data_IF_557371755822
#
_entry.id   IF_557371755822
#
_cell.length_a   1.000
_cell.length_b   1.000
_cell.length_c   1.000
_cell.angle_alpha   90.00
_cell.angle_beta   90.00
_cell.angle_gamma   90.00
#
_symmetry.space_group_name_H-M   'P 1'
#
loop_
_entity.id
_entity.type
_entity.pdbx_description
1 polymer ?
#
# COMPACT_ATOMS: atom_id res chain seq x y z
N UNK A 1 -9.36 -6.91 3.06
CA UNK A 1 -9.89 -8.04 2.49
C UNK A 1 -9.42 -7.97 1.41
N UNK A 2 -8.87 -8.96 0.32
CA UNK A 2 -8.83 -9.28 -1.47
C UNK A 2 -8.44 -10.70 -1.42
N UNK A 3 -8.68 -10.91 -2.83
CA UNK A 3 -8.83 -12.38 -3.53
C UNK A 3 -7.79 -12.20 -4.36
N UNK A 4 -7.02 -13.38 -4.46
CA UNK A 4 -5.81 -13.65 -5.36
C UNK A 4 -6.00 -14.94 -6.07
N UNK A 5 -5.67 -15.06 -7.33
CA UNK A 5 -5.85 -16.04 -7.82
C UNK A 5 -4.24 -16.48 -8.43
N UNK A 6 -3.96 -17.52 -8.07
CA UNK A 6 -2.44 -18.02 -7.83
C UNK A 6 -2.83 -19.16 -8.60
N UNK A 7 -1.48 -19.33 -9.58
CA UNK A 7 -1.39 -20.39 -10.20
C UNK A 7 -0.17 -21.16 -10.60
N UNK A 8 0.20 -22.22 -11.08
CA UNK A 8 1.24 -22.97 -11.21
C UNK A 8 2.00 -22.29 -12.24
N UNK A 9 3.65 -21.56 -11.99
CA UNK A 9 4.80 -20.96 -13.04
C UNK A 9 4.74 -21.48 -13.88
N UNK A 10 5.46 -23.43 -13.56
CA UNK A 10 5.70 -23.97 -14.79
C UNK A 10 4.63 -24.34 -15.87
N UNK A 11 3.13 -25.07 -15.64
CA UNK A 11 2.32 -25.90 -15.88
C UNK A 11 1.24 -25.08 -16.04
N UNK A 12 0.33 -25.01 -17.13
CA UNK A 12 -0.47 -24.91 -16.95
C UNK A 12 -1.76 -25.82 -17.36
N UNK A 13 -1.04 -26.96 -16.97
CA UNK A 13 -2.12 -28.28 -16.83
C UNK A 13 -2.89 -27.79 -14.92
N UNK A 14 -2.43 -27.32 -14.45
CA UNK A 14 -3.02 -27.18 -12.83
C UNK A 14 -3.97 -25.63 -12.94
N UNK A 15 -5.25 -26.44 -12.48
CA UNK A 15 -6.16 -25.71 -12.03
C UNK A 15 -5.74 -24.01 -11.55
N UNK A 16 -5.70 -23.01 -11.90
CA UNK A 16 -5.28 -21.63 -10.59
C UNK A 16 -6.36 -22.19 -9.30
N UNK A 17 -5.80 -21.68 -8.50
CA UNK A 17 -6.61 -21.48 -6.54
C UNK A 17 -6.43 -20.19 -6.30
N UNK A 18 -8.32 -19.51 -6.25
CA UNK A 18 -8.26 -18.50 -5.62
C UNK A 18 -8.49 -18.33 -4.01
N UNK A 19 -7.82 -17.61 -3.24
CA UNK A 19 -8.02 -17.31 -2.31
C UNK A 19 -8.15 -16.17 -1.86
N UNK A 20 -9.15 -15.82 -0.34
CA UNK A 20 -9.07 -14.74 0.11
C UNK A 20 -8.15 -14.67 1.31
N UNK A 21 -7.77 -13.01 0.83
CA UNK A 21 -6.70 -12.69 2.65
C UNK A 21 -7.29 -11.81 3.25
N UNK A 22 -6.85 -11.78 4.47
CA UNK A 22 -6.86 -13.02 5.12
C UNK A 22 -7.20 -14.22 5.06
N UNK A 23 -6.54 -15.24 5.77
CA UNK A 23 -7.20 -16.63 5.50
C UNK A 23 -7.41 -16.49 6.60
N UNK A 24 -9.14 -17.21 6.79
CA UNK A 24 -9.30 -17.21 7.98
C UNK A 24 -8.44 -18.69 8.69
N UNK A 25 -8.11 -18.37 10.11
CA UNK A 25 -7.44 -19.56 10.83
C UNK A 25 -7.88 -20.88 10.62
N UNK A 26 -9.25 -21.12 10.76
CA UNK A 26 -9.66 -22.76 10.21
C UNK A 26 -9.63 -23.07 9.03
N UNK A 27 -9.58 -22.20 7.90
CA UNK A 27 -9.45 -22.35 6.56
C UNK A 27 -7.59 -22.47 5.60
N UNK A 28 -6.67 -21.78 6.87
CA UNK A 28 -5.43 -22.14 6.23
C UNK A 28 -4.94 -23.44 5.86
N UNK A 29 -5.57 -24.58 6.54
CA UNK A 29 -4.50 -25.69 6.10
C UNK A 29 -5.65 -26.15 4.87
N UNK A 30 -6.93 -25.86 4.19
CA UNK A 30 -7.62 -25.99 3.84
C UNK A 30 -6.52 -25.40 2.42
N UNK A 31 -6.98 -24.13 2.34
CA UNK A 31 -6.05 -23.63 1.37
C UNK A 31 -4.82 -24.25 0.75
N UNK A 32 -3.93 -24.28 2.13
CA UNK A 32 -2.81 -25.12 1.89
C UNK A 32 -2.57 -26.26 0.62
N UNK A 33 -3.55 -27.16 1.35
CA UNK A 33 -4.22 -28.16 0.47
C UNK A 33 -4.24 -28.12 -0.90
N UNK A 34 -5.09 -26.90 -1.24
CA UNK A 34 -5.60 -26.63 -2.21
C UNK A 34 -4.42 -26.27 -3.15
N UNK A 35 -3.63 -25.65 -3.00
CA UNK A 35 -2.11 -24.97 -3.29
C UNK A 35 -1.21 -26.66 -3.69
N UNK A 36 -1.40 -27.36 -2.73
CA UNK A 36 -0.64 -28.64 -3.16
C UNK A 36 -0.77 -29.20 -4.07
N UNK A 37 -2.55 -29.60 -4.19
CA UNK A 37 -2.95 -30.53 -5.80
C UNK A 37 -2.52 -29.79 -6.67
N UNK A 38 -2.72 -28.19 -6.86
CA UNK A 38 -2.75 -27.61 -8.43
C UNK A 38 -0.75 -27.37 -8.10
N UNK A 39 -0.30 -28.00 -7.53
CA UNK A 39 1.52 -27.78 -7.41
C UNK A 39 1.98 -26.28 -7.21
N UNK A 40 0.57 -25.69 -7.15
CA UNK A 40 1.12 -24.24 -6.73
C UNK A 40 2.25 -23.82 -5.32
N UNK A 41 3.51 -23.58 -5.16
CA UNK A 41 4.19 -23.00 -4.54
C UNK A 41 4.24 -23.78 -2.73
N UNK A 42 4.49 -23.61 -2.24
CA UNK A 42 4.64 -23.87 -0.48
C UNK A 42 4.44 -22.15 0.09
N UNK A 43 4.21 -22.36 1.37
CA UNK A 43 4.03 -20.70 2.02
C UNK A 43 4.96 -20.86 2.57
N UNK A 44 6.80 -21.28 2.47
CA UNK A 44 8.12 -20.67 2.53
C UNK A 44 8.72 -20.32 0.97
N UNK A 45 8.09 -20.44 0.29
CA UNK A 45 9.24 -20.21 -1.15
C UNK A 45 8.13 -18.92 -1.76
N UNK A 46 9.12 -18.14 -2.14
CA UNK A 46 8.29 -17.24 -3.33
C UNK A 46 8.30 -18.16 -4.98
N UNK A 47 6.86 -19.23 -4.67
CA UNK A 47 6.89 -19.55 -6.21
C UNK A 47 5.78 -19.83 -6.69
N UNK A 48 4.66 -18.96 -5.72
CA UNK A 48 3.09 -18.66 -6.15
C UNK A 48 3.11 -17.73 -7.38
N UNK A 49 2.34 -17.98 -8.75
CA UNK A 49 2.55 -17.24 -9.61
C UNK A 49 1.17 -16.04 -9.24
N UNK A 50 0.87 -14.55 -9.13
CA UNK A 50 -0.11 -14.31 -9.06
C UNK A 50 -0.68 -13.76 -10.53
N UNK A 51 -1.91 -14.44 -10.85
CA UNK A 51 -2.63 -14.44 -12.07
C UNK A 51 -3.48 -13.40 -11.86
N UNK A 52 -4.29 -13.41 -10.91
CA UNK A 52 -5.18 -11.97 -10.99
C UNK A 52 -5.60 -11.42 -9.29
N UNK A 53 -5.37 -10.16 -9.17
CA UNK A 53 -5.89 -9.67 -7.95
C UNK A 53 -7.51 -9.27 -7.77
N UNK A 54 -8.27 -9.29 -7.23
CA UNK A 54 -9.60 -8.83 -7.05
C UNK A 54 -9.71 -8.49 -5.27
N UNK A 55 -9.70 -7.16 -5.10
CA UNK A 55 -10.45 -6.06 -4.38
C UNK A 55 -11.08 -4.83 -4.33
N UNK A 56 -11.90 -4.61 -3.17
CA UNK A 56 -13.12 -3.36 -3.74
C UNK A 56 -12.02 -2.35 -2.94
N UNK A 57 -11.53 -2.40 -1.85
CA UNK A 57 -11.07 -1.04 -0.84
C UNK A 57 -9.51 -1.07 -1.51
N UNK A 58 -8.84 -1.57 -1.89
CA UNK A 58 -7.33 -1.49 -2.41
C UNK A 58 -7.39 -1.43 -4.00
N UNK A 59 -7.56 -0.85 -4.59
CA UNK A 59 -7.97 -1.29 -6.44
C UNK A 59 -5.89 -1.27 -6.75
N UNK A 60 -5.59 -0.09 -6.18
CA UNK A 60 -3.87 -0.54 -6.24
C UNK A 60 -3.12 -1.81 -6.35
N UNK A 61 -3.57 -2.55 -5.79
CA UNK A 61 -3.46 -4.51 -5.58
C UNK A 61 -3.51 -5.38 -6.82
N UNK A 62 -4.20 -4.69 -7.80
CA UNK A 62 -4.11 -5.56 -9.21
C UNK A 62 -2.44 -5.40 -9.77
N UNK A 63 -1.88 -4.23 -9.58
CA UNK A 63 -0.54 -4.42 -9.51
C UNK A 63 0.08 -5.23 -9.76
N UNK A 64 -0.28 -6.23 -8.48
CA UNK A 64 0.64 -7.49 -8.14
C UNK A 64 0.18 -8.54 -9.10
N UNK A 65 -0.22 -8.56 -10.15
CA UNK A 65 -1.04 -9.94 -10.92
C UNK A 65 0.32 -9.73 -11.92
N UNK A 66 0.71 -11.03 -12.04
CA UNK A 66 2.42 -11.00 -12.61
C UNK A 66 3.31 -11.64 -11.85
N UNK A 67 3.46 -11.00 -10.43
CA UNK A 67 4.63 -11.11 -9.52
C UNK A 67 4.38 -12.23 -9.14
N UNK A 68 5.90 -12.50 -8.13
CA UNK A 68 5.37 -14.03 -7.21
C UNK A 68 5.36 -13.67 -5.86
N UNK A 69 4.78 -14.24 -5.02
CA UNK A 69 4.90 -13.62 -3.46
C UNK A 69 4.41 -15.67 -3.10
N UNK A 70 4.84 -15.59 -1.47
CA UNK A 70 4.29 -17.07 -1.05
C UNK A 70 3.11 -16.42 -0.21
N UNK A 71 2.00 -17.67 0.05
CA UNK A 71 0.98 -17.07 0.76
C UNK A 71 1.17 -16.63 1.89
N UNK A 72 2.32 -16.67 2.59
CA UNK A 72 2.15 -16.13 4.38
C UNK A 72 2.38 -14.37 4.04
N UNK A 73 3.17 -14.23 3.13
CA UNK A 73 3.48 -12.83 3.14
C UNK A 73 2.31 -12.17 2.18
N UNK A 74 1.16 -12.40 1.62
CA UNK A 74 -0.09 -12.24 1.10
C UNK A 74 -1.14 -12.35 2.31
N UNK A 75 -0.78 -13.33 2.99
CA UNK A 75 -1.99 -13.51 4.27
C UNK A 75 -1.38 -12.39 5.13
N UNK A 76 -0.16 -12.08 5.45
CA UNK A 76 0.03 -10.94 6.49
C UNK A 76 -0.06 -9.37 5.61
N UNK A 77 0.13 -9.61 4.25
CA UNK A 77 -0.46 -7.68 3.95
C UNK A 77 -1.85 -7.85 4.04
N UNK A 78 -2.43 -9.12 3.62
CA UNK A 78 -4.17 -9.30 3.96
C UNK A 78 -4.62 -8.39 5.48
N UNK A 79 -4.02 -9.22 6.59
CA UNK A 79 -4.36 -8.86 7.70
C UNK A 79 -3.76 -7.66 8.27
N UNK A 80 -2.44 -6.85 7.84
CA UNK A 80 -2.54 -5.55 7.89
C UNK A 80 -2.91 -4.79 7.17
N UNK A 81 -3.68 -4.74 6.12
CA UNK A 81 -4.61 -4.19 5.32
C UNK A 81 -5.89 -4.09 5.86
N UNK A 82 -6.37 -4.68 6.63
CA UNK A 82 -7.52 -4.97 7.66
C UNK A 82 -7.50 -4.05 8.78
N UNK A 83 -6.23 -3.86 9.04
CA UNK A 83 -6.14 -2.92 10.20
C UNK A 83 -6.29 -1.73 9.93
N UNK A 84 -6.28 -1.12 8.60
CA UNK A 84 -6.12 -0.08 8.25
C UNK A 84 -6.89 0.59 8.38
N UNK A 85 -7.35 2.34 8.71
CA UNK A 85 -8.59 2.65 8.15
C UNK A 85 -8.52 3.30 6.86
N UNK A 86 -9.88 4.23 6.39
CA UNK A 86 -10.40 4.20 5.28
C UNK A 86 -8.85 5.36 4.83
N UNK A 87 -8.22 6.37 5.83
CA UNK A 87 -7.74 7.22 5.55
C UNK A 87 -6.24 6.47 4.69
N UNK A 88 -5.57 6.01 6.30
CA UNK A 88 -4.23 4.73 5.56
C UNK A 88 -4.50 3.61 4.32
N UNK A 89 -5.60 3.80 4.55
CA UNK A 89 -5.93 2.79 2.96
C UNK A 89 -5.51 3.67 1.80
N UNK A 90 -6.06 4.37 1.42
CA UNK A 90 -5.64 6.28 0.90
C UNK A 90 -4.41 6.07 0.64
N UNK A 91 -3.62 6.44 1.55
CA UNK A 91 -2.22 6.58 1.69
C UNK A 91 -1.22 5.54 0.89
N UNK A 92 -1.81 4.29 1.42
CA UNK A 92 -1.20 2.76 0.88
C UNK A 92 -1.62 2.96 -0.34
N UNK A 93 -2.92 3.25 -1.30
CA UNK A 93 -3.22 3.02 -2.63
C UNK A 93 -2.53 3.85 -2.88
N UNK A 94 -2.43 5.44 -3.03
CA UNK A 94 -1.55 6.46 -3.62
C UNK A 94 -0.27 6.36 -3.50
N UNK A 95 0.66 5.62 -2.56
CA UNK A 95 1.58 5.61 -2.59
C UNK A 95 2.27 4.22 -3.45
N UNK A 96 1.19 3.02 -3.36
CA UNK A 96 1.52 1.79 -4.48
C UNK A 96 1.50 2.45 -5.72
N UNK A 97 0.13 3.33 -6.35
CA UNK A 97 0.13 4.03 -7.55
C UNK A 97 1.62 4.30 -7.77
N UNK A 98 1.66 5.84 -6.88
CA UNK A 98 3.19 6.54 -7.06
C UNK A 98 4.44 6.21 -7.69
N UNK A 99 4.56 5.01 -6.73
CA UNK A 99 6.01 4.16 -7.07
C UNK A 99 5.85 2.91 -7.88
N UNK A 100 5.14 2.63 -8.75
CA UNK A 100 4.54 1.53 -9.12
C UNK A 100 4.82 0.38 -8.49
N UNK A 101 4.71 0.00 -7.33
CA UNK A 101 5.47 -1.37 -6.42
C UNK A 101 4.00 -2.39 -6.95
N UNK A 102 4.63 -3.39 -7.09
CA UNK A 102 4.16 -4.75 -7.30
C UNK A 102 4.58 -6.02 -6.71
N UNK A 103 5.78 -6.00 -5.74
CA UNK A 103 6.14 -6.86 -5.23
C UNK A 103 5.96 -7.29 -3.93
N UNK A 104 4.84 -8.69 -3.30
CA UNK A 104 4.23 -8.45 -1.99
C UNK A 104 5.20 -8.34 -1.07
N UNK A 105 6.82 -7.91 -0.93
CA UNK A 105 7.69 -7.48 -0.10
C UNK A 105 7.74 -5.76 0.01
N UNK A 106 7.89 -5.09 -1.14
CA UNK A 106 7.44 -4.12 -1.63
C UNK A 106 6.24 -3.39 -0.72
N UNK A 107 5.28 -4.59 -0.82
CA UNK A 107 3.93 -3.75 -0.32
C UNK A 107 3.65 -3.81 1.12
N UNK A 108 4.52 -5.08 1.74
CA UNK A 108 4.32 -5.22 2.82
C UNK A 108 5.15 -4.29 3.92
N UNK A 109 6.48 -3.88 3.25
CA UNK A 109 7.65 -2.41 3.64
C UNK A 109 6.78 -1.19 3.90
N UNK A 110 5.81 -1.36 2.69
CA UNK A 110 4.98 0.46 2.54
C UNK A 110 3.82 0.37 3.23
N UNK A 111 3.44 -0.94 4.04
CA UNK A 111 2.27 -1.27 4.93
C UNK A 111 2.91 -0.71 6.38
N UNK A 112 4.46 -0.96 6.62
CA UNK A 112 4.54 0.26 7.85
C UNK A 112 5.00 1.39 7.98
N UNK A 113 5.07 1.91 6.65
CA UNK A 113 4.86 3.57 6.60
C UNK A 113 3.72 4.15 5.65
N UNK A 114 2.87 3.38 5.55
CA UNK A 114 1.85 4.55 5.11
C UNK A 114 1.02 5.78 5.73
N UNK A 115 1.32 5.61 6.73
CA UNK A 115 0.57 6.92 7.53
C UNK A 115 1.81 8.02 7.73
N UNK A 116 3.27 8.10 6.87
CA UNK A 116 3.67 8.76 7.39
C UNK A 116 3.49 9.69 5.07
N UNK A 117 2.69 9.17 4.65
CA UNK A 117 2.52 9.84 3.55
C UNK A 117 1.41 10.45 3.88
N UNK A 118 1.31 11.74 3.00
CA UNK A 118 0.87 12.98 2.44
C UNK A 118 0.31 13.01 1.35
N UNK A 119 -1.49 12.48 1.66
CA UNK A 119 -1.99 12.76 0.46
C UNK A 119 -2.90 14.03 0.48
N UNK A 120 -2.73 14.91 -0.52
CA UNK A 120 -3.15 15.84 -1.11
C UNK A 120 -4.58 16.17 -2.11
N UNK A 121 -5.59 15.44 -1.59
CA UNK A 121 -6.81 15.65 -2.77
C UNK A 121 -7.31 16.22 -3.07
N UNK A 122 -7.45 17.39 -2.00
CA UNK A 122 -8.00 19.17 -2.75
C UNK A 122 -6.96 20.38 -2.55
N UNK A 123 -7.11 20.39 -3.69
CA UNK A 123 -5.99 21.77 -4.15
C UNK A 123 -6.88 23.29 -3.99
N UNK A 124 -8.02 22.98 -3.86
CA UNK A 124 -8.89 24.57 -3.74
C UNK A 124 -8.18 25.55 -2.33
N UNK A 125 -8.25 24.05 -1.64
CA UNK A 125 -7.56 25.43 -0.46
C UNK A 125 -6.39 24.71 -0.05
N UNK A 126 -5.09 25.63 -0.50
CA UNK A 126 -4.34 25.09 -0.13
C UNK A 126 -3.55 25.62 0.77
N UNK A 127 -4.51 26.66 1.60
CA UNK A 127 -4.25 27.24 3.06
C UNK A 127 -4.24 26.08 4.11
N UNK A 128 -5.58 25.45 3.84
CA UNK A 128 -6.19 24.34 4.93
C UNK A 128 -5.16 23.24 5.06
N UNK A 129 -4.71 22.78 3.67
CA UNK A 129 -3.69 21.66 3.26
C UNK A 129 -2.19 22.10 3.77
N UNK A 130 -1.99 23.10 3.67
CA UNK A 130 -0.16 23.75 4.88
C UNK A 130 -0.65 23.79 5.91
N UNK A 131 -1.55 24.06 6.72
CA UNK A 131 -1.97 23.92 7.98
C UNK A 131 -1.55 22.33 9.10
N UNK A 132 -2.72 21.86 8.01
CA UNK A 132 -2.92 20.27 8.36
C UNK A 132 -1.40 19.42 7.99
N UNK A 133 -0.32 19.73 6.76
CA UNK A 133 0.58 19.12 6.97
C UNK A 133 1.56 19.64 8.03
N UNK A 134 1.50 20.90 8.57
CA UNK A 134 2.60 21.42 9.53
C UNK A 134 1.86 20.64 11.24
N UNK A 135 0.68 20.75 10.90
CA UNK A 135 0.41 20.04 12.28
C UNK A 135 0.88 18.11 12.45
N UNK A 136 0.66 17.97 10.89
CA UNK A 136 0.73 16.49 10.77
C UNK A 136 2.40 16.02 10.95
N UNK A 137 3.42 17.15 10.78
CA UNK A 137 4.78 16.86 10.89
C UNK A 137 5.18 17.10 12.02
N UNK A 138 4.39 18.52 12.88
CA UNK A 138 4.82 18.95 14.39
C UNK A 138 3.97 18.85 15.18
N UNK A 139 3.26 17.56 15.46
CA UNK A 139 2.12 17.33 16.52
C UNK A 139 1.20 18.79 16.92
N UNK A 140 1.25 18.69 18.23
CA UNK A 140 0.39 20.10 18.54
C UNK A 140 1.55 21.24 18.20
N UNK A 141 0.61 22.30 17.98
CA UNK A 141 1.32 23.70 18.03
C UNK A 141 0.67 24.57 18.45
N UNK A 142 1.22 25.40 19.24
CA UNK A 142 0.01 26.93 20.03
C UNK A 142 -0.78 27.30 18.80
N UNK A 143 -2.02 27.65 19.08
CA UNK A 143 -2.90 28.24 18.58
C UNK A 143 -2.28 29.69 17.46
N UNK A 144 -1.85 30.59 18.28
CA UNK A 144 -0.66 31.90 17.59
C UNK A 144 -0.16 31.05 16.71
N UNK A 145 0.65 30.57 17.05
CA UNK A 145 1.92 29.95 15.67
C UNK A 145 0.93 29.27 14.53
N UNK A 146 0.13 28.77 15.00
CA UNK A 146 -0.99 28.06 13.67
C UNK A 146 -1.91 29.38 12.95
N UNK A 147 -2.05 30.25 13.27
CA UNK A 147 -2.99 31.36 12.60
C UNK A 147 -1.38 32.29 12.05
N UNK A 148 -0.64 32.32 12.54
CA UNK A 148 0.51 33.20 11.69
C UNK A 148 1.18 32.24 10.61
N UNK A 149 0.80 30.98 10.48
CA UNK A 149 1.65 30.44 9.60
C UNK A 149 1.06 30.27 8.21
N UNK A 150 1.21 31.21 7.43
CA UNK A 150 1.32 30.93 5.85
C UNK A 150 0.92 29.40 5.09
N UNK A 151 -0.18 29.18 5.30
CA UNK A 151 -0.46 27.31 4.73
C UNK A 151 -0.29 27.30 3.70
N UNK A 152 -0.81 28.59 2.48
CA UNK A 152 -0.31 28.48 1.02
C UNK A 152 0.92 28.39 0.96
N UNK A 153 2.02 29.25 1.33
CA UNK A 153 3.12 28.85 0.99
C UNK A 153 3.50 27.49 1.58
N UNK A 154 3.22 27.41 2.75
CA UNK A 154 3.63 25.57 3.06
C UNK A 154 3.39 24.52 2.35
N UNK A 155 1.99 24.76 1.66
CA UNK A 155 1.17 23.75 0.43
C UNK A 155 2.27 23.81 -0.62
N UNK A 156 2.55 25.17 -0.96
CA UNK A 156 3.07 25.18 -1.99
C UNK A 156 4.34 24.88 -2.29
N UNK A 157 4.92 24.85 -0.81
CA UNK A 157 6.61 24.80 -0.44
C UNK A 157 6.83 22.98 -0.86
N UNK A 158 5.23 22.10 -0.19
CA UNK A 158 5.38 20.75 -0.60
C UNK A 158 4.82 19.97 -1.94
N UNK A 159 4.74 21.16 -2.45
CA UNK A 159 4.24 20.41 -3.78
C UNK A 159 5.47 20.77 -4.93
N UNK A 160 6.01 22.03 -4.55
CA UNK A 160 7.45 22.60 -5.45
C UNK A 160 8.57 21.65 -4.76
N UNK A 161 8.61 21.71 -3.66
CA UNK A 161 10.09 20.34 -3.10
C UNK A 161 9.96 18.90 -3.21
N UNK A 162 9.58 18.67 -4.50
CA UNK A 162 10.18 17.33 -4.45
C UNK A 162 11.28 16.48 -4.32
N UNK A 163 11.49 16.17 -3.29
CA UNK A 163 12.76 15.20 -3.75
C UNK A 163 13.11 14.60 -4.45
N UNK A 164 14.24 14.34 -5.19
CA UNK A 164 14.40 13.87 -6.10
C UNK A 164 14.42 12.46 -5.39
N UNK A 165 13.36 11.72 -6.53
CA UNK A 165 12.97 9.87 -6.22
C UNK A 165 14.19 9.09 -5.54
N UNK A 166 13.62 8.88 -4.17
CA UNK A 166 14.38 7.61 -3.72
C UNK A 166 14.00 6.42 -4.78
N UNK A 167 15.11 5.75 -5.19
CA UNK A 167 14.68 4.24 -6.03
C UNK A 167 14.75 3.24 -5.35
N UNK A 168 14.63 3.03 -4.23
CA UNK A 168 14.47 3.00 -2.82
C UNK A 168 13.59 2.97 -2.18
N UNK A 169 12.16 2.68 -1.27
CA UNK A 169 11.91 2.61 0.08
C UNK A 169 13.06 2.80 1.01
N UNK A 170 13.46 3.70 1.71
CA UNK A 170 14.31 4.22 2.63
C UNK A 170 14.42 3.34 3.62
N UNK A 171 15.13 2.34 3.94
CA UNK A 171 14.89 2.17 5.08
C UNK A 171 15.33 2.84 6.45
N UNK A 172 13.92 2.57 6.76
CA UNK A 172 14.02 3.61 8.03
C UNK A 172 15.41 4.28 8.46
N UNK A 173 15.11 5.42 8.01
CA UNK A 173 15.76 6.77 8.54
C UNK A 173 14.77 8.09 9.06
N UNK A 174 14.36 7.76 10.63
CA UNK A 174 13.24 8.61 11.11
C UNK A 174 12.97 9.95 10.34
N UNK A 175 12.03 10.06 9.68
CA UNK A 175 11.98 11.67 9.38
C UNK A 175 11.27 12.17 7.67
N UNK A 176 11.54 10.93 7.24
CA UNK A 176 10.86 11.21 5.56
C UNK A 176 9.78 11.32 5.39
N UNK A 177 9.01 12.35 5.53
CA UNK A 177 7.80 12.37 5.39
C UNK A 177 7.46 12.65 3.36
N UNK A 178 6.66 11.99 2.86
CA UNK A 178 6.58 11.99 1.27
C UNK A 178 5.31 12.59 1.29
N UNK A 179 5.48 13.38 0.45
CA UNK A 179 4.31 14.12 -0.19
C UNK A 179 3.95 13.47 -1.42
N UNK A 180 2.71 12.90 -1.84
CA UNK A 180 1.91 12.45 -2.48
C UNK A 180 0.75 13.18 -3.18
N UNK A 181 1.10 13.50 -4.56
CA UNK A 181 -0.31 14.14 -5.52
C UNK A 181 -0.59 12.98 -5.98
N UNK A 182 -2.37 13.34 -5.85
CA UNK A 182 -3.36 12.44 -6.56
C UNK A 182 -4.27 13.59 -6.54
N UNK A 183 -4.29 13.30 -8.11
CA UNK A 183 -5.13 14.17 -8.97
C UNK A 183 -6.09 13.13 -9.32
N UNK A 184 -7.47 13.05 -8.75
CA UNK A 184 -8.39 12.14 -9.01
C UNK A 184 -9.19 13.34 -10.11
N UNK A 185 -8.60 12.51 -11.22
CA UNK A 185 -9.41 13.03 -12.58
C UNK A 185 -11.78 12.44 -12.57
N UNK A 186 -12.04 12.82 -11.91
CA UNK A 186 -13.50 12.67 -11.91
C UNK A 186 -13.87 12.25 -13.86
#
# INVERSE_FOLDING_TARGET
>A
MFEATLKNRISAHFAPVTITFPIPEDQYEQAILALKKSQIGDARVQDCLIDNVHTPNCPALVRMAGAMANVDELDWLGKQLESFDRYELLQFNAAVERFGLSAADELIDLSFCAREVTVISDFTDLEKTGKRHYLTVHGACDSEELENLDGKETALALISGQPGYPHHLPHYEEGLHLVLWLQIHT
#
